data_IF_381150299083
#
_entry.id   IF_381150299083
#
_cell.length_a   1.000
_cell.length_b   1.000
_cell.length_c   1.000
_cell.angle_alpha   90.00
_cell.angle_beta   90.00
_cell.angle_gamma   90.00
#
_symmetry.space_group_name_H-M   'P 1'
#
loop_
_entity.id
_entity.type
_entity.pdbx_description
1 polymer ?
#
# COMPACT_ATOMS: atom_id res chain seq x y z
N UNK A 1 -9.76 1.50 -18.74
CA UNK A 1 -9.96 2.56 -17.49
C UNK A 1 -8.18 2.04 -16.95
N UNK A 2 -7.68 3.51 -17.40
CA UNK A 2 -6.74 3.80 -17.32
C UNK A 2 -5.42 3.84 -16.06
N UNK A 3 -4.52 3.11 -16.01
CA UNK A 3 -4.15 2.67 -14.49
C UNK A 3 -3.85 4.06 -13.78
N UNK A 4 -3.47 5.15 -14.78
CA UNK A 4 -2.96 6.42 -14.02
C UNK A 4 -3.87 7.26 -13.55
N UNK A 5 -5.12 6.62 -14.11
CA UNK A 5 -6.51 7.72 -14.08
C UNK A 5 -7.02 7.19 -12.28
N UNK A 6 -6.50 5.67 -11.84
CA UNK A 6 -6.79 5.42 -10.77
C UNK A 6 -5.68 5.53 -9.65
N UNK A 7 -4.89 5.53 -9.90
CA UNK A 7 -3.15 6.26 -9.44
C UNK A 7 -3.61 8.06 -8.79
N UNK A 8 -3.92 8.42 -9.46
CA UNK A 8 -3.95 9.92 -9.52
C UNK A 8 -5.61 10.14 -8.99
N UNK A 9 -6.04 9.38 -8.77
CA UNK A 9 -7.57 9.72 -8.49
C UNK A 9 -7.36 10.56 -6.99
N UNK A 10 -8.39 11.69 -7.13
CA UNK A 10 -8.12 12.73 -5.88
C UNK A 10 -8.74 11.60 -4.59
N UNK A 11 -7.92 12.26 -3.65
CA UNK A 11 -8.33 12.23 -2.34
C UNK A 11 -7.05 10.67 -1.77
N UNK A 12 -6.67 10.54 -2.95
CA UNK A 12 -5.09 8.89 -2.66
C UNK A 12 -4.31 9.81 -1.67
N UNK A 13 -4.00 11.01 -1.43
CA UNK A 13 -2.77 11.17 -0.38
C UNK A 13 -3.45 11.13 0.77
N UNK A 14 -4.88 11.72 1.08
CA UNK A 14 -5.31 11.53 2.27
C UNK A 14 -5.27 10.27 2.76
N UNK A 15 -5.54 9.24 2.25
CA UNK A 15 -5.87 7.93 2.40
C UNK A 15 -4.48 7.34 2.86
N UNK A 16 -3.19 7.55 1.96
CA UNK A 16 -1.90 7.76 2.39
C UNK A 16 -1.59 8.26 3.66
N UNK A 17 -1.51 9.74 4.15
CA UNK A 17 -1.60 9.87 5.10
C UNK A 17 -2.23 9.08 6.39
N UNK A 18 -3.38 8.59 6.03
CA UNK A 18 -4.12 7.72 7.58
C UNK A 18 -3.37 6.63 7.83
N UNK A 19 -3.47 6.09 6.50
CA UNK A 19 -2.69 4.43 6.91
C UNK A 19 -0.84 4.66 7.89
N UNK A 20 -0.09 5.96 7.17
CA UNK A 20 1.05 6.18 7.98
C UNK A 20 0.86 6.89 8.95
N UNK A 21 0.08 7.18 9.44
CA UNK A 21 -0.17 7.37 11.18
C UNK A 21 -0.97 6.14 11.79
N UNK A 22 -1.42 5.10 11.06
CA UNK A 22 -1.71 4.00 11.45
C UNK A 22 -0.45 3.37 11.55
N UNK A 23 0.35 3.23 11.08
CA UNK A 23 2.10 2.76 11.09
C UNK A 23 2.41 3.25 12.08
N UNK A 24 2.33 4.43 12.21
CA UNK A 24 3.30 4.99 13.37
C UNK A 24 2.59 4.72 15.04
N UNK A 25 0.98 4.87 14.83
CA UNK A 25 0.84 4.33 16.20
C UNK A 25 0.74 2.96 16.45
N UNK A 26 0.75 2.09 15.65
CA UNK A 26 1.16 0.50 16.04
C UNK A 26 2.56 0.12 15.78
N UNK A 27 3.59 1.10 15.72
CA UNK A 27 5.02 0.62 15.59
C UNK A 27 5.01 -0.80 14.47
N UNK A 28 4.60 -0.45 13.21
CA UNK A 28 4.61 -1.50 12.08
C UNK A 28 6.17 -0.63 11.50
N UNK A 29 7.27 -2.01 11.79
CA UNK A 29 8.50 -1.58 10.94
C UNK A 29 8.41 -2.17 9.22
N UNK A 30 7.39 -3.37 9.25
CA UNK A 30 7.95 -3.82 7.67
C UNK A 30 6.02 -4.35 7.30
N UNK A 31 5.38 -3.96 6.08
CA UNK A 31 4.85 -4.10 5.39
C UNK A 31 4.69 -5.01 4.78
N UNK A 32 3.57 -6.29 4.38
CA UNK A 32 3.63 -7.39 3.01
C UNK A 32 2.03 -6.87 2.27
N UNK A 33 2.57 -6.63 1.31
CA UNK A 33 2.24 -5.87 0.38
C UNK A 33 1.74 -6.89 -0.71
N UNK A 34 0.15 -7.29 -0.98
CA UNK A 34 -0.14 -9.18 -1.09
C UNK A 34 -1.32 -8.55 -2.04
N UNK A 35 -1.50 -9.02 -2.94
CA UNK A 35 -2.40 -9.28 -3.81
C UNK A 35 -2.85 -11.10 -3.99
N UNK A 36 -4.03 -11.22 -4.63
CA UNK A 36 -4.62 -13.06 -5.37
C UNK A 36 -4.53 -12.95 -6.65
N UNK A 37 -3.34 -13.97 -6.57
CA UNK A 37 -3.13 -14.17 -8.00
C UNK A 37 -4.26 -14.55 -8.86
N UNK A 38 -4.27 -14.76 -10.34
CA UNK A 38 -5.52 -15.10 -10.96
C UNK A 38 -5.72 -16.91 -10.40
N UNK A 39 -4.78 -17.50 -9.87
CA UNK A 39 -4.76 -19.28 -9.67
C UNK A 39 -5.02 -19.36 -8.25
N UNK A 40 -5.57 -18.06 -7.33
CA UNK A 40 -5.83 -18.01 -6.44
C UNK A 40 -4.65 -17.77 -5.12
N UNK A 41 -3.57 -18.09 -5.57
CA UNK A 41 -2.42 -17.70 -4.46
C UNK A 41 -2.46 -16.65 -4.17
N UNK A 42 -1.98 -16.54 -2.72
CA UNK A 42 -1.51 -14.82 -2.33
C UNK A 42 -0.28 -14.90 -2.70
N UNK A 43 0.20 -13.52 -4.19
CA UNK A 43 1.43 -13.08 -3.63
C UNK A 43 1.83 -12.14 -3.16
N UNK A 44 2.89 -11.87 -2.44
CA UNK A 44 2.90 -10.34 -2.18
C UNK A 44 4.67 -10.38 -1.75
N UNK A 45 5.13 -8.78 -1.36
CA UNK A 45 6.79 -8.11 -1.04
C UNK A 45 6.69 -8.05 0.24
N UNK A 46 7.51 -8.05 0.82
CA UNK A 46 7.87 -7.88 1.86
C UNK A 46 8.77 -6.56 1.40
N UNK A 47 8.37 -4.99 2.12
CA UNK A 47 9.28 -3.96 2.33
C UNK A 47 8.78 -3.38 3.38
N UNK A 48 9.93 -2.28 3.80
CA UNK A 48 10.03 -1.59 5.18
C UNK A 48 9.05 -0.86 4.92
N UNK A 49 8.62 -0.23 6.35
CA UNK A 49 7.60 0.90 6.33
C UNK A 49 7.72 1.85 5.64
N UNK A 50 9.19 2.44 5.57
CA UNK A 50 9.73 3.51 5.80
C UNK A 50 9.76 4.10 3.83
N UNK A 51 9.59 2.55 3.39
CA UNK A 51 9.28 2.91 1.88
C UNK A 51 8.65 2.42 1.11
N UNK A 52 7.18 2.44 1.87
CA UNK A 52 5.80 2.12 1.21
C UNK A 52 4.81 2.60 0.08
N UNK A 53 5.56 4.03 1.08
CA UNK A 53 4.18 5.21 0.39
C UNK A 53 4.54 5.81 -1.52
N UNK A 54 5.52 5.30 -2.08
CA UNK A 54 6.14 5.50 -3.23
C UNK A 54 6.77 4.27 -4.02
N UNK A 55 5.90 3.16 -3.49
CA UNK A 55 5.52 1.67 -4.17
C UNK A 55 3.88 1.95 -5.00
#
# INVERSE_FOLDING_TARGET
>A
MDIEDFVESPGRDELVREVRKKIDELGIEYLYLQFVSVTGKIMGKGIPADHWETV
#
